data_IF_798468496683
#
_entry.id   IF_798468496683
#
_cell.length_a   1.000
_cell.length_b   1.000
_cell.length_c   1.000
_cell.angle_alpha   90.00
_cell.angle_beta   90.00
_cell.angle_gamma   90.00
#
_symmetry.space_group_name_H-M   'P 1'
#
loop_
_entity.id
_entity.type
_entity.pdbx_description
1 polymer ?
#
# COMPACT_ATOMS: atom_id res chain seq x y z
N UNK A 1 76.87 -3.28 -33.90
CA UNK A 1 76.41 -2.81 -35.24
C UNK A 1 74.82 -2.45 -35.34
N UNK A 2 74.85 -0.85 -35.83
CA UNK A 2 73.49 -0.35 -35.90
C UNK A 2 73.15 -1.01 -37.19
N UNK A 3 71.61 -1.03 -37.16
CA UNK A 3 70.60 -1.16 -38.08
C UNK A 3 69.68 -0.36 -38.10
N UNK A 4 69.44 0.55 -38.10
CA UNK A 4 68.24 1.25 -38.50
C UNK A 4 67.05 1.04 -39.57
N UNK A 5 65.84 0.63 -39.59
CA UNK A 5 65.25 0.45 -40.49
C UNK A 5 63.96 1.27 -40.07
N UNK A 6 63.44 2.43 -40.66
CA UNK A 6 62.40 3.64 -40.82
C UNK A 6 61.02 2.99 -41.83
N UNK A 7 60.11 2.36 -40.98
CA UNK A 7 58.63 2.57 -41.55
C UNK A 7 58.01 3.67 -41.97
N UNK A 8 57.73 3.39 -43.21
CA UNK A 8 56.51 4.97 -43.87
C UNK A 8 55.30 5.05 -43.59
N UNK A 9 55.13 6.46 -43.03
CA UNK A 9 53.81 7.02 -42.34
C UNK A 9 52.85 7.05 -43.58
N UNK A 10 51.79 6.56 -43.40
CA UNK A 10 50.25 6.88 -44.21
C UNK A 10 49.39 5.59 -44.79
N UNK A 11 48.70 5.36 -43.83
CA UNK A 11 47.55 4.52 -44.05
C UNK A 11 46.14 4.54 -42.30
N UNK A 12 45.36 5.50 -42.96
CA UNK A 12 43.75 5.30 -41.86
C UNK A 12 43.78 4.52 -40.83
N UNK A 13 43.44 4.10 -39.52
CA UNK A 13 43.51 3.83 -38.80
C UNK A 13 41.77 3.58 -38.75
N UNK A 14 41.05 2.72 -38.62
CA UNK A 14 39.62 2.27 -37.94
C UNK A 14 39.21 2.88 -36.97
N UNK A 15 38.64 3.42 -36.69
CA UNK A 15 37.89 3.43 -35.12
C UNK A 15 36.62 2.58 -34.77
N UNK A 16 37.06 1.61 -34.45
CA UNK A 16 36.55 0.21 -33.89
C UNK A 16 37.18 0.47 -32.18
N UNK A 17 36.01 1.05 -31.56
CA UNK A 17 36.49 0.58 -30.05
C UNK A 17 36.48 -0.41 -29.80
N UNK A 18 37.15 -1.69 -29.87
CA UNK A 18 36.86 -3.40 -29.01
C UNK A 18 36.84 -2.54 -27.21
N UNK A 19 35.98 -3.40 -27.07
CA UNK A 19 35.84 -2.96 -25.12
C UNK A 19 36.89 -3.82 -24.37
N UNK A 20 37.52 -2.97 -24.16
CA UNK A 20 39.19 -3.01 -23.03
C UNK A 20 38.45 -3.24 -21.28
N UNK A 21 38.51 -4.33 -20.82
CA UNK A 21 38.67 -4.54 -18.99
C UNK A 21 39.90 -3.93 -18.97
N UNK A 22 39.68 -3.13 -18.10
CA UNK A 22 41.09 -2.84 -17.33
C UNK A 22 41.35 -2.71 -15.86
N UNK A 23 42.17 -4.00 -15.40
CA UNK A 23 42.14 -4.05 -14.05
C UNK A 23 43.54 -3.56 -13.74
N UNK A 24 43.60 -2.73 -12.81
CA UNK A 24 44.87 -2.60 -11.42
C UNK A 24 45.98 -1.50 -12.27
N UNK A 25 46.02 -0.18 -11.38
CA UNK A 25 46.69 0.41 -10.73
C UNK A 25 48.57 0.37 -10.37
N UNK A 26 48.58 1.78 -10.19
CA UNK A 26 49.37 2.29 -9.98
C UNK A 26 51.55 1.90 -10.82
N UNK A 27 51.87 3.49 -10.63
CA UNK A 27 53.22 4.12 -10.46
C UNK A 27 53.16 5.27 -10.98
N UNK A 28 53.08 6.68 -10.47
CA UNK A 28 53.74 7.60 -10.11
C UNK A 28 54.32 8.60 -11.65
N UNK A 29 54.41 9.93 -11.90
CA UNK A 29 54.60 10.93 -11.53
C UNK A 29 54.43 12.23 -12.58
N UNK A 30 53.29 13.16 -12.52
CA UNK A 30 53.91 14.68 -12.17
C UNK A 30 54.28 15.23 -14.08
N UNK A 31 52.96 16.24 -14.38
CA UNK A 31 53.23 17.48 -15.46
C UNK A 31 52.23 18.18 -15.90
N UNK A 32 52.32 19.97 -15.30
CA UNK A 32 51.52 20.70 -15.51
C UNK A 32 50.62 20.89 -17.11
N UNK A 33 49.26 21.32 -17.79
CA UNK A 33 49.11 22.14 -18.49
C UNK A 33 48.04 22.65 -18.61
N UNK A 34 47.09 23.63 -18.22
CA UNK A 34 46.02 24.34 -19.65
C UNK A 34 44.70 23.49 -19.70
N UNK A 35 43.77 23.38 -19.54
CA UNK A 35 43.22 24.82 -18.96
C UNK A 35 41.88 25.08 -20.42
N UNK A 36 40.78 24.25 -20.24
CA UNK A 36 39.51 24.38 -21.37
C UNK A 36 38.03 23.79 -20.31
N UNK A 37 37.74 25.24 -20.03
CA UNK A 37 35.86 25.41 -20.00
C UNK A 37 35.07 25.04 -20.83
N UNK A 38 34.48 23.70 -20.42
CA UNK A 38 33.26 23.52 -21.14
C UNK A 38 31.95 23.33 -20.04
N UNK A 39 31.30 24.34 -19.84
CA UNK A 39 30.08 24.52 -19.40
C UNK A 39 28.87 23.41 -19.32
N UNK A 40 29.25 22.02 -19.06
CA UNK A 40 28.35 21.30 -19.45
C UNK A 40 26.86 21.54 -18.40
N UNK A 41 26.06 22.40 -18.83
CA UNK A 41 24.91 22.59 -18.12
C UNK A 41 24.23 20.96 -18.06
N UNK A 42 24.72 20.47 -16.84
CA UNK A 42 23.96 19.69 -16.10
C UNK A 42 22.81 20.06 -15.67
N UNK A 43 20.95 19.87 -17.15
CA UNK A 43 20.02 19.90 -16.63
C UNK A 43 20.01 18.92 -15.68
N UNK A 44 19.85 18.88 -14.20
CA UNK A 44 18.85 18.22 -13.70
C UNK A 44 17.50 17.83 -13.77
N UNK A 45 16.69 17.51 -14.46
CA UNK A 45 15.75 16.67 -14.76
C UNK A 45 15.26 16.20 -13.55
N UNK A 46 14.58 17.28 -12.73
CA UNK A 46 13.59 16.31 -11.49
C UNK A 46 12.61 15.91 -12.35
N UNK A 47 12.68 15.02 -12.87
CA UNK A 47 10.89 13.83 -12.89
C UNK A 47 10.42 13.99 -11.36
N UNK A 48 8.89 15.05 -11.42
CA UNK A 48 8.31 15.16 -10.70
C UNK A 48 7.46 14.42 -11.41
N UNK A 49 7.45 13.18 -11.64
CA UNK A 49 6.04 12.49 -11.55
C UNK A 49 4.88 12.96 -10.62
N UNK A 50 4.29 13.65 -10.79
CA UNK A 50 2.94 13.94 -9.45
C UNK A 50 2.49 13.18 -10.14
N UNK A 51 1.90 12.25 -8.71
CA UNK A 51 1.14 10.94 -8.69
C UNK A 51 -0.50 11.25 -8.80
N UNK A 52 -0.94 11.59 -9.70
CA UNK A 52 -2.13 11.88 -9.96
C UNK A 52 -2.76 10.78 -10.21
N UNK A 53 -2.46 10.02 -9.11
CA UNK A 53 -3.66 8.62 -8.79
C UNK A 53 -5.39 8.90 -8.67
N UNK A 54 -6.09 9.07 -9.51
CA UNK A 54 -7.22 9.76 -9.77
C UNK A 54 -8.64 8.64 -9.55
N UNK A 55 -7.81 7.52 -8.58
CA UNK A 55 -8.42 6.49 -8.02
C UNK A 55 -9.66 7.49 -7.43
N UNK A 56 -11.69 7.23 -7.31
CA UNK A 56 -12.09 7.71 -6.44
C UNK A 56 -11.86 7.30 -5.20
N UNK A 57 -11.54 6.63 -4.58
CA UNK A 57 -11.49 6.43 -2.95
C UNK A 57 -10.20 7.25 -2.47
N UNK A 58 -9.31 7.39 -3.04
CA UNK A 58 -8.27 8.13 -2.63
C UNK A 58 -8.19 10.02 -2.43
N UNK A 59 -9.19 9.95 -3.01
CA UNK A 59 -9.96 11.54 -3.20
C UNK A 59 -11.23 11.86 -2.49
N UNK A 60 -11.80 10.88 -1.54
CA UNK A 60 -13.14 10.95 -0.34
C UNK A 60 -12.64 11.76 0.36
N UNK A 61 -12.93 13.16 1.21
CA UNK A 61 -12.37 13.66 2.03
C UNK A 61 -13.02 13.15 3.46
N UNK A 62 -12.12 12.87 4.47
CA UNK A 62 -12.39 12.43 5.40
C UNK A 62 -11.56 12.94 6.71
N UNK A 63 -12.62 13.08 7.76
CA UNK A 63 -12.11 13.62 9.16
C UNK A 63 -12.63 12.87 10.68
N UNK A 64 -12.10 13.60 12.05
CA UNK A 64 -12.69 13.23 13.14
C UNK A 64 -14.19 14.02 13.14
N UNK A 65 -14.71 14.89 12.09
CA UNK A 65 -16.58 15.02 12.14
C UNK A 65 -17.08 13.55 11.08
N UNK A 66 -16.03 13.08 10.66
CA UNK A 66 -16.91 12.30 10.12
C UNK A 66 -17.57 11.08 10.65
N UNK A 67 -18.46 10.63 10.20
CA UNK A 67 -19.86 9.43 10.67
C UNK A 67 -19.15 8.46 10.69
N UNK A 68 -19.00 7.51 11.85
CA UNK A 68 -17.90 5.91 11.98
C UNK A 68 -18.93 5.13 10.88
N UNK A 69 -20.15 5.47 10.67
CA UNK A 69 -20.56 4.50 9.94
C UNK A 69 -19.95 4.04 7.90
N UNK A 70 -19.99 6.07 7.56
CA UNK A 70 -19.21 6.39 6.58
C UNK A 70 -17.75 6.04 6.46
N UNK A 71 -16.81 6.30 7.18
CA UNK A 71 -15.69 5.76 7.58
C UNK A 71 -15.65 4.43 7.54
N UNK A 72 -16.39 3.19 8.10
CA UNK A 72 -16.65 2.23 7.81
C UNK A 72 -16.76 1.70 6.39
N UNK A 73 -17.75 1.83 5.87
CA UNK A 73 -17.64 2.11 4.38
C UNK A 73 -16.60 2.46 3.38
N UNK A 74 -16.27 3.03 4.02
CA UNK A 74 -14.88 3.88 2.89
C UNK A 74 -13.86 2.53 3.26
N UNK A 75 -13.63 2.76 4.28
CA UNK A 75 -12.35 1.42 4.77
C UNK A 75 -12.95 -0.20 4.57
N UNK A 76 -13.83 -0.79 3.99
CA UNK A 76 -14.61 -1.95 3.23
C UNK A 76 -13.84 -1.68 2.03
N UNK A 77 -14.48 -0.51 1.34
CA UNK A 77 -14.48 -0.06 -0.14
C UNK A 77 -12.46 0.02 -0.55
N UNK A 78 -12.10 0.54 0.36
CA UNK A 78 -10.44 0.27 0.41
C UNK A 78 -9.76 -0.48 0.21
N UNK A 79 -10.67 -1.67 1.25
CA UNK A 79 -9.73 -3.15 1.14
C UNK A 79 -10.21 -3.96 0.53
N UNK A 80 -11.80 -3.78 -0.34
CA UNK A 80 -11.48 -4.62 -1.52
C UNK A 80 -11.06 -4.23 -2.44
N UNK A 81 -11.31 -3.39 -3.06
CA UNK A 81 -10.07 -2.27 -4.05
C UNK A 81 -8.68 -2.76 -3.79
N UNK A 82 -8.18 -2.77 -2.62
CA UNK A 82 -6.70 -3.20 -2.83
C UNK A 82 -6.73 -4.72 -2.66
N UNK A 83 -7.58 -5.55 -2.47
CA UNK A 83 -6.99 -7.22 -2.89
C UNK A 83 -7.33 -7.53 -4.27
N UNK A 84 -8.22 -7.04 -4.83
CA UNK A 84 -8.12 -6.67 -6.29
C UNK A 84 -7.22 -5.85 -7.21
N UNK A 85 -6.42 -5.32 -7.05
CA UNK A 85 -5.89 -4.37 -7.41
C UNK A 85 -4.22 -4.59 -7.86
N UNK A 86 -3.70 -5.02 -9.17
CA UNK A 86 -2.60 -5.72 -9.72
C UNK A 86 -1.39 -4.19 -9.49
N UNK A 87 -1.78 -3.07 -9.67
CA UNK A 87 -0.85 -1.63 -9.42
C UNK A 87 -0.38 -1.97 -8.01
N UNK A 88 1.31 -1.63 -7.19
CA UNK A 88 1.59 -2.19 -6.01
C UNK A 88 1.50 -0.28 -6.03
N UNK A 89 1.46 0.66 -6.58
CA UNK A 89 1.31 2.44 -6.27
C UNK A 89 0.16 2.42 -5.62
N UNK A 90 -1.16 1.48 -6.47
CA UNK A 90 -2.23 1.94 -6.08
C UNK A 90 -2.63 1.34 -4.64
N UNK A 91 -2.63 0.06 -4.67
CA UNK A 91 -2.33 -0.88 -3.47
C UNK A 91 -1.99 -0.14 -2.02
N UNK A 92 -0.90 0.74 -2.27
CA UNK A 92 0.01 1.78 -0.85
C UNK A 92 -0.57 2.57 -0.62
N UNK A 93 -1.16 3.25 -2.04
CA UNK A 93 -2.45 4.34 -1.20
C UNK A 93 -3.42 4.39 -0.66
N UNK A 94 -3.94 2.78 -1.54
CA UNK A 94 -5.08 2.08 -0.51
C UNK A 94 -4.77 1.67 0.90
N UNK A 95 -3.51 1.27 0.90
CA UNK A 95 -3.02 0.48 2.28
C UNK A 95 -3.19 2.10 3.09
N UNK A 96 -2.45 3.26 2.67
CA UNK A 96 -2.19 4.66 3.66
C UNK A 96 -3.33 5.09 4.23
N UNK A 97 -4.69 5.06 2.81
CA UNK A 97 -6.23 5.79 3.23
C UNK A 97 -6.72 4.65 4.03
N UNK A 98 -6.23 3.30 4.06
CA UNK A 98 -7.57 2.34 4.86
C UNK A 98 -7.02 2.85 6.29
N UNK A 99 -4.98 2.77 6.38
CA UNK A 99 -4.75 3.42 7.59
C UNK A 99 -5.44 4.57 8.43
N UNK A 100 -5.61 5.96 7.59
CA UNK A 100 -6.26 7.01 8.10
C UNK A 100 -7.47 6.66 8.54
N UNK A 101 -8.65 5.74 7.78
CA UNK A 101 -9.77 5.76 8.30
C UNK A 101 -9.87 4.82 9.38
N UNK A 102 -8.99 3.58 9.65
CA UNK A 102 -8.61 2.96 10.94
C UNK A 102 -8.71 3.75 12.15
N UNK A 103 -7.78 4.41 11.72
CA UNK A 103 -7.15 5.84 12.87
C UNK A 103 -8.17 7.06 13.53
N UNK A 104 -8.47 7.16 12.44
CA UNK A 104 -9.97 7.89 12.90
C UNK A 104 -10.94 7.12 13.68
N UNK A 105 -11.48 5.82 13.27
CA UNK A 105 -12.76 4.82 13.58
C UNK A 105 -11.72 4.58 15.23
N UNK A 106 -10.39 4.27 15.12
CA UNK A 106 -10.45 3.64 16.91
C UNK A 106 -10.47 4.45 18.07
N UNK A 107 -10.41 5.54 18.51
CA UNK A 107 -10.69 6.45 19.72
C UNK A 107 -12.49 6.30 19.67
N UNK A 108 -13.29 6.53 18.35
CA UNK A 108 -14.65 6.55 18.83
C UNK A 108 -15.35 5.36 18.93
N UNK A 109 -14.60 4.16 18.70
CA UNK A 109 -15.65 2.45 19.66
C UNK A 109 -15.64 2.91 20.77
N UNK A 110 -15.46 3.57 21.77
CA UNK A 110 -15.78 3.44 22.98
C UNK A 110 -16.86 4.64 22.96
N UNK A 111 -16.89 5.84 22.11
CA UNK A 111 -18.01 6.70 22.77
C UNK A 111 -19.32 6.21 22.35
N UNK A 112 -19.83 7.06 23.05
CA UNK A 112 -21.52 6.74 22.65
C UNK A 112 -22.22 7.05 21.12
N UNK A 113 -22.93 6.22 21.00
CA UNK A 113 -23.69 6.16 19.13
C UNK A 113 -24.56 7.83 19.19
N UNK A 114 -23.64 8.57 18.22
CA UNK A 114 -25.03 10.24 18.01
C UNK A 114 -26.20 9.69 17.46
N UNK A 115 -27.19 10.37 18.18
CA UNK A 115 -28.11 10.35 18.31
C UNK A 115 -28.99 10.03 16.75
N UNK A 116 -28.42 10.92 15.74
CA UNK A 116 -29.18 10.76 14.14
C UNK A 116 -28.64 9.62 13.84
N UNK A 117 -27.95 8.80 14.14
CA UNK A 117 -27.38 7.30 13.45
C UNK A 117 -28.17 6.11 14.44
N UNK A 118 -29.10 6.60 15.48
CA UNK A 118 -29.83 5.67 16.02
C UNK A 118 -30.92 4.98 15.02
N UNK A 119 -31.71 5.72 14.80
CA UNK A 119 -32.70 5.23 13.72
C UNK A 119 -31.75 4.32 12.42
N UNK A 120 -30.76 4.77 12.25
CA UNK A 120 -30.01 3.88 10.71
C UNK A 120 -29.39 2.86 11.16
N UNK A 121 -29.66 2.65 12.62
CA UNK A 121 -28.90 1.60 13.74
C UNK A 121 -30.14 0.59 14.05
N UNK A 122 -31.57 0.93 14.15
CA UNK A 122 -32.45 0.00 14.22
C UNK A 122 -33.47 -0.41 13.24
N UNK A 123 -33.70 -1.41 13.62
CA UNK A 123 -33.97 -2.74 12.56
C UNK A 123 -35.46 -2.94 12.96
N UNK A 124 -36.63 -3.09 12.41
CA UNK A 124 -38.20 -3.64 12.88
C UNK A 124 -38.33 -5.05 13.27
N UNK A 125 -37.07 -5.85 12.62
CA UNK A 125 -37.18 -6.87 12.97
C UNK A 125 -35.71 -7.71 13.03
N UNK A 126 -35.66 -8.74 13.72
CA UNK A 126 -34.32 -9.22 13.90
C UNK A 126 -33.64 -9.57 13.05
N UNK A 127 -32.17 -9.04 12.59
CA UNK A 127 -31.22 -9.95 11.43
C UNK A 127 -31.44 -11.22 12.13
N UNK A 128 -32.02 -12.27 11.25
CA UNK A 128 -31.73 -13.89 10.96
C UNK A 128 -30.34 -14.20 11.05
N UNK A 129 -29.22 -12.99 10.63
CA UNK A 129 -27.52 -13.34 10.61
C UNK A 129 -27.36 -12.53 11.18
N UNK A 130 -26.37 -12.80 11.76
CA UNK A 130 -25.30 -11.45 12.54
C UNK A 130 -24.17 -11.38 11.26
N UNK A 131 -23.24 -10.40 11.54
CA UNK A 131 -21.72 -10.18 10.94
C UNK A 131 -21.04 -11.65 11.41
N UNK A 132 -20.43 -12.32 10.68
CA UNK A 132 -19.41 -13.20 11.06
C UNK A 132 -18.35 -14.00 10.64
N UNK A 133 -17.38 -13.55 11.14
CA UNK A 133 -16.27 -13.53 10.61
C UNK A 133 -15.71 -15.67 10.05
N UNK A 134 -16.35 -15.97 9.48
CA UNK A 134 -16.36 -17.98 8.74
C UNK A 134 -15.54 -18.21 8.19
N UNK A 135 -14.05 -17.85 7.62
CA UNK A 135 -13.53 -18.30 6.14
C UNK A 135 -13.38 -20.02 6.40
N UNK A 136 -12.90 -20.64 5.77
CA UNK A 136 -13.44 -21.95 5.24
C UNK A 136 -11.78 -22.41 6.06
N UNK A 137 -12.04 -24.10 5.87
CA UNK A 137 -10.79 -24.49 6.57
C UNK A 137 -9.28 -23.98 5.74
N UNK A 138 -9.34 -24.10 4.52
CA UNK A 138 -8.37 -24.34 3.80
C UNK A 138 -7.78 -22.55 3.70
N UNK A 139 -8.92 -21.72 3.87
CA UNK A 139 -8.93 -20.37 4.03
C UNK A 139 -7.92 -19.63 4.96
N UNK A 140 -8.52 -20.33 6.30
CA UNK A 140 -7.78 -20.08 7.71
C UNK A 140 -6.55 -21.29 7.63
N UNK A 141 -6.53 -21.74 6.93
CA UNK A 141 -4.89 -22.68 6.80
C UNK A 141 -3.90 -21.54 6.18
N UNK A 142 -4.06 -21.17 5.13
CA UNK A 142 -3.61 -20.39 4.70
C UNK A 142 -3.02 -18.71 5.16
N UNK A 143 -4.25 -18.03 6.05
CA UNK A 143 -4.28 -17.14 6.81
C UNK A 143 -3.53 -17.61 7.65
N UNK A 144 -3.48 -18.42 8.12
CA UNK A 144 -2.57 -18.79 9.62
C UNK A 144 -1.09 -19.42 8.96
N UNK A 145 -0.89 -19.40 8.09
CA UNK A 145 0.34 -19.76 7.09
C UNK A 145 1.50 -18.74 6.51
N UNK A 146 0.42 -17.52 6.24
CA UNK A 146 0.98 -16.38 5.73
C UNK A 146 0.97 -15.30 6.76
N UNK A 147 0.37 -15.42 7.80
CA UNK A 147 0.66 -14.37 9.08
C UNK A 147 2.24 -15.11 9.91
N UNK A 148 2.31 -16.53 9.89
CA UNK A 148 3.40 -17.39 10.46
C UNK A 148 4.67 -16.81 9.73
N UNK A 149 4.44 -16.75 8.39
CA UNK A 149 6.12 -16.24 7.70
C UNK A 149 5.58 -14.71 7.27
N UNK A 150 5.19 -14.03 7.76
CA UNK A 150 5.42 -12.76 7.96
C UNK A 150 6.12 -12.42 9.05
N UNK A 151 5.80 -13.33 10.35
CA UNK A 151 6.35 -12.83 11.49
C UNK A 151 7.98 -13.43 11.53
N UNK A 152 8.19 -15.06 10.46
CA UNK A 152 9.31 -15.24 10.72
C UNK A 152 10.28 -14.21 9.55
N UNK A 153 10.14 -14.20 8.83
CA UNK A 153 10.74 -13.54 7.02
C UNK A 153 10.92 -11.98 7.18
N UNK A 154 10.13 -11.14 7.89
CA UNK A 154 10.50 -9.76 8.54
C UNK A 154 10.36 -8.84 6.60
N UNK A 155 10.28 -9.28 5.66
CA UNK A 155 9.90 -9.26 4.30
C UNK A 155 9.00 -10.46 3.60
N UNK A 156 8.29 -10.13 3.53
CA UNK A 156 7.76 -11.31 2.39
C UNK A 156 7.62 -11.44 1.07
N UNK A 157 7.56 -13.18 0.31
CA UNK A 157 7.10 -12.91 -1.22
C UNK A 157 5.35 -12.65 -1.57
N UNK A 158 5.43 -11.72 -3.09
CA UNK A 158 4.36 -11.56 -3.62
C UNK A 158 2.90 -12.64 -3.17
N UNK A 159 3.47 -13.74 -3.29
CA UNK A 159 2.17 -14.65 -3.25
C UNK A 159 1.41 -14.75 -1.78
N UNK A 160 2.11 -14.13 -0.56
CA UNK A 160 1.69 -14.02 0.39
C UNK A 160 1.83 -13.27 0.68
N UNK A 161 1.88 -11.64 0.10
CA UNK A 161 1.30 -10.51 -0.06
C UNK A 161 0.02 -10.08 -0.52
N UNK A 162 -0.66 -11.27 -1.31
CA UNK A 162 -2.40 -11.38 -1.61
C UNK A 162 -2.88 -11.92 -0.81
N UNK A 163 -2.24 -13.43 -0.15
CA UNK A 163 -3.26 -13.74 0.92
C UNK A 163 -3.68 -12.86 2.13
N UNK A 164 -2.09 -11.63 2.52
CA UNK A 164 -2.45 -11.28 3.54
C UNK A 164 -3.96 -9.80 3.28
N UNK A 165 -3.15 -9.32 1.80
CA UNK A 165 -4.73 -8.73 1.41
C UNK A 165 -6.07 -9.09 1.25
N UNK A 166 -6.33 -9.88 1.33
CA UNK A 166 -7.55 -11.08 0.98
C UNK A 166 -8.22 -10.76 2.85
N UNK A 167 -6.78 -11.35 3.38
CA UNK A 167 -6.84 -11.55 5.16
C UNK A 167 -7.70 -10.21 5.54
N UNK A 168 -6.77 -9.03 5.06
CA UNK A 168 -7.40 -7.76 5.72
C UNK A 168 -8.55 -7.06 4.94
N UNK A 169 -8.81 -7.31 3.48
CA UNK A 169 -10.26 -7.30 2.78
C UNK A 169 -11.12 -7.66 3.79
N UNK A 170 -11.03 -9.01 4.29
CA UNK A 170 -12.00 -10.16 5.13
C UNK A 170 -12.69 -9.43 6.73
N UNK A 171 -11.23 -9.10 7.28
CA UNK A 171 -11.10 -8.89 8.47
C UNK A 171 -12.40 -7.31 8.39
N UNK A 172 -11.79 -6.37 7.65
CA UNK A 172 -12.47 -5.01 7.26
C UNK A 172 -13.69 -5.44 7.24
N UNK A 173 -13.96 -5.85 6.11
CA UNK A 173 -15.48 -6.09 6.01
C UNK A 173 -16.55 -6.60 6.96
N UNK A 174 -15.76 -7.58 7.97
CA UNK A 174 -16.20 -8.44 8.79
C UNK A 174 -16.41 -6.91 10.15
N UNK A 175 -14.98 -6.15 10.21
CA UNK A 175 -15.40 -5.00 11.24
C UNK A 175 -16.65 -3.82 11.10
N UNK A 176 -16.43 -3.64 9.82
CA UNK A 176 -17.23 -2.86 9.04
C UNK A 176 -18.75 -3.61 9.30
N UNK A 177 -18.98 -4.40 8.91
CA UNK A 177 -20.49 -5.15 9.24
C UNK A 177 -21.20 -5.04 10.50
N UNK A 178 -20.20 -5.07 11.28
CA UNK A 178 -20.23 -5.36 13.17
C UNK A 178 -20.54 -4.13 13.62
N UNK A 179 -19.57 -2.77 12.62
CA UNK A 179 -20.20 -1.25 13.18
C UNK A 179 -21.80 -0.34 12.55
N UNK A 180 -21.91 -1.35 11.49
CA UNK A 180 -23.27 -1.45 10.89
C UNK A 180 -24.30 -2.33 11.60
N UNK A 181 -23.68 -3.18 12.32
CA UNK A 181 -25.16 -4.00 12.89
C UNK A 181 -25.70 -3.16 13.62
N UNK A 182 -27.70 -3.84 13.05
CA UNK A 182 -28.47 -3.65 14.48
C UNK A 182 -28.04 -3.53 15.67
N UNK A 183 -28.24 -2.40 16.57
CA UNK A 183 -28.17 -2.83 18.13
C UNK A 183 -28.99 -2.60 19.08
N UNK A 184 -30.26 -2.42 17.95
CA UNK A 184 -31.69 -1.97 18.26
C UNK A 184 -32.98 -2.42 17.65
N UNK A 185 -33.73 -2.99 18.46
CA UNK A 185 -35.11 -3.25 17.86
C UNK A 185 -36.34 -2.15 18.42
N UNK A 186 -37.03 -2.22 17.25
CA UNK A 186 -38.22 -1.24 17.82
C UNK A 186 -39.67 -2.39 18.10
N UNK A 187 -39.92 -2.37 19.30
CA UNK A 187 -41.37 -3.41 20.08
C UNK A 187 -42.22 -2.50 19.92
N UNK A 188 -43.36 -2.84 20.52
CA UNK A 188 -45.14 -2.37 20.51
C UNK A 188 -44.29 -1.56 21.93
N UNK A 189 -43.56 -1.81 22.94
CA UNK A 189 -42.79 -0.93 24.18
C UNK A 189 -41.86 0.07 23.69
N UNK A 190 -41.36 0.13 22.64
CA UNK A 190 -40.31 1.35 22.33
C UNK A 190 -39.03 0.43 21.53
N UNK A 191 -37.80 0.88 21.81
CA UNK A 191 -36.66 0.75 21.31
C UNK A 191 -36.15 -0.04 22.11
N UNK A 192 -35.35 -1.23 22.13
CA UNK A 192 -34.75 -2.21 22.64
C UNK A 192 -33.46 -2.49 22.20
N UNK A 193 -32.59 -2.92 23.16
CA UNK A 193 -31.12 -3.26 22.97
C UNK A 193 -31.02 -4.81 22.09
N UNK A 194 -30.78 -5.28 21.17
CA UNK A 194 -30.35 -6.48 20.93
C UNK A 194 -29.98 -7.04 21.27
N UNK A 195 -28.56 -6.80 22.08
CA UNK A 195 -27.27 -7.80 23.10
C UNK A 195 -27.42 -7.67 24.65
N UNK A 196 -28.20 -7.40 25.23
CA UNK A 196 -28.83 -7.36 26.84
C UNK A 196 -28.67 -8.91 27.48
N UNK A 197 -28.60 -9.83 26.40
CA UNK A 197 -28.09 -11.00 27.24
C UNK A 197 -27.08 -11.81 27.14
N UNK A 198 -25.89 -11.23 26.60
CA UNK A 198 -24.44 -11.78 26.71
C UNK A 198 -23.64 -10.87 27.64
N UNK A 199 -23.26 -10.95 28.98
CA UNK A 199 -23.02 -10.38 29.81
C UNK A 199 -22.83 -11.24 31.17
#
# INVERSE_FOLDING_TARGET
MVGWAGAPQGAPVSDEAGKTNSVQSTTRKIGLFGGGNIPYSSEAATMATTLTQTHPLLTIPFSTATDFTVLAEHCEKCADTQAESYDPVLTMALCGRLAAGLALLKPGLSDPIPPHLIDSLTVDTLPKNSPRFAPDADTLCDYCFTLTQLLLCRMFPPQEEEQLRWLLAELVDYFAAELKAPRWIRTADGVKCINEEAA
#
